data_IF_547104868297
#
_entry.id   IF_547104868297
#
_cell.length_a   1.000
_cell.length_b   1.000
_cell.length_c   1.000
_cell.angle_alpha   90.00
_cell.angle_beta   90.00
_cell.angle_gamma   90.00
#
_symmetry.space_group_name_H-M   'P 1'
#
loop_
_entity.id
_entity.type
_entity.pdbx_description
1 polymer ?
#
# COMPACT_ATOMS: atom_id res chain seq x y z
N UNK A 1 69.37 9.20 43.42
CA UNK A 1 68.47 9.62 42.95
C UNK A 1 68.11 9.41 41.40
N UNK A 2 67.98 8.45 40.84
CA UNK A 2 66.13 8.39 40.78
C UNK A 2 65.70 8.78 39.57
N UNK A 3 65.37 7.79 38.96
CA UNK A 3 64.29 7.53 37.90
C UNK A 3 64.24 8.23 36.56
N UNK A 4 63.63 7.30 35.57
CA UNK A 4 63.86 7.52 34.09
C UNK A 4 61.96 7.26 34.56
N UNK A 5 60.84 7.84 32.99
CA UNK A 5 60.27 7.94 33.21
C UNK A 5 59.43 6.40 33.13
N UNK A 6 58.35 7.00 33.94
CA UNK A 6 57.17 5.91 34.96
C UNK A 6 55.96 5.76 33.44
N UNK A 7 55.90 4.66 33.17
CA UNK A 7 55.48 3.41 33.30
C UNK A 7 54.11 3.72 32.21
N UNK A 8 53.88 2.84 31.25
CA UNK A 8 53.20 1.30 30.96
C UNK A 8 51.86 1.28 31.49
N UNK A 9 50.44 1.40 30.65
CA UNK A 9 50.33 0.60 29.75
C UNK A 9 49.03 0.94 28.81
N UNK A 10 48.72 0.35 27.76
CA UNK A 10 49.02 -1.00 26.75
C UNK A 10 48.19 -0.83 26.08
N UNK A 11 48.43 -1.63 24.76
CA UNK A 11 47.99 -1.85 23.71
C UNK A 11 46.05 -2.49 23.47
N UNK A 12 45.43 -2.27 22.63
CA UNK A 12 45.58 -3.06 21.43
C UNK A 12 44.73 -2.45 20.04
N UNK A 13 45.75 -2.98 18.85
CA UNK A 13 45.05 -3.08 17.54
C UNK A 13 43.57 -3.57 17.12
N UNK A 14 43.10 -2.97 16.40
CA UNK A 14 41.68 -3.02 15.85
C UNK A 14 41.85 -2.91 14.24
N UNK A 15 42.14 -3.77 13.49
CA UNK A 15 41.70 -4.21 12.11
C UNK A 15 39.76 -3.66 11.85
N UNK A 16 39.22 -2.79 11.03
CA UNK A 16 38.52 -2.96 10.22
C UNK A 16 37.60 -1.86 9.62
N UNK A 17 36.95 -2.02 8.92
CA UNK A 17 36.99 -2.16 7.12
C UNK A 17 36.66 -0.78 6.37
N UNK A 18 37.62 -0.71 5.28
CA UNK A 18 36.45 -0.18 3.96
C UNK A 18 34.89 -0.12 4.23
N UNK A 19 34.27 0.86 4.49
CA UNK A 19 32.76 0.58 3.91
C UNK A 19 32.62 1.21 2.62
N UNK A 20 33.14 0.34 1.89
CA UNK A 20 32.07 0.42 0.19
C UNK A 20 30.42 0.62 0.65
N UNK A 21 29.86 1.34 0.60
CA UNK A 21 28.28 1.35 1.10
C UNK A 21 27.82 1.49 -0.56
N UNK A 22 27.50 0.34 -1.18
CA UNK A 22 26.14 0.67 -2.60
C UNK A 22 25.10 0.81 -2.14
N UNK A 23 24.44 1.64 -1.30
CA UNK A 23 23.45 1.52 -1.20
C UNK A 23 22.55 3.23 -0.64
N UNK A 24 22.44 3.93 -1.47
CA UNK A 24 21.64 4.92 -0.66
C UNK A 24 20.23 4.21 -1.14
N UNK A 25 19.91 3.75 0.57
CA UNK A 25 18.31 3.57 0.65
C UNK A 25 17.66 4.87 1.09
N UNK A 26 17.61 5.92 -0.12
CA UNK A 26 16.90 6.87 -0.56
C UNK A 26 15.38 6.83 0.24
N UNK A 27 15.27 8.08 1.81
CA UNK A 27 14.01 7.37 1.82
C UNK A 27 13.24 7.60 0.32
N UNK A 28 11.92 7.34 0.60
CA UNK A 28 11.06 7.36 -0.72
C UNK A 28 10.38 8.93 -0.10
N UNK A 29 11.11 9.45 -1.14
CA UNK A 29 10.24 10.49 -1.17
C UNK A 29 8.94 11.15 -1.49
N UNK A 30 8.04 11.98 -0.92
CA UNK A 30 6.59 11.78 -0.46
C UNK A 30 6.60 12.46 -2.03
N UNK A 31 5.82 11.30 -3.22
CA UNK A 31 5.54 11.69 -4.85
C UNK A 31 4.37 12.29 -4.02
N UNK A 32 4.37 13.02 -5.30
CA UNK A 32 3.02 14.19 -4.79
C UNK A 32 1.88 12.94 -5.11
N UNK A 33 0.87 13.79 -4.43
CA UNK A 33 -0.78 12.61 -4.56
C UNK A 33 -1.33 11.79 -5.61
N UNK A 34 -1.07 12.75 -6.99
CA UNK A 34 -1.41 12.28 -8.18
C UNK A 34 -0.55 10.51 -8.26
N UNK A 35 0.82 10.91 -8.35
CA UNK A 35 1.81 9.66 -8.96
C UNK A 35 1.43 8.46 -7.89
N UNK A 36 1.07 8.53 -6.38
CA UNK A 36 0.63 7.26 -6.01
C UNK A 36 -0.67 5.87 -6.32
N UNK A 37 -1.53 7.08 -6.86
CA UNK A 37 -2.89 6.48 -7.34
C UNK A 37 -2.55 5.91 -9.06
N UNK A 38 -1.89 7.11 -9.38
CA UNK A 38 -1.14 7.08 -10.94
C UNK A 38 -0.26 5.52 -10.94
N UNK A 39 0.04 5.45 -9.74
CA UNK A 39 1.14 4.40 -10.14
C UNK A 39 0.07 2.63 -10.16
N UNK A 40 -1.17 3.07 -9.48
CA UNK A 40 -2.05 1.63 -9.08
C UNK A 40 -2.38 1.03 -10.68
N UNK A 41 -2.79 -0.56 -10.85
CA UNK A 41 -3.36 -1.02 -11.64
C UNK A 41 -5.25 -0.63 -11.78
N UNK A 42 -5.04 -0.65 -12.97
CA UNK A 42 -6.42 -0.05 -13.31
C UNK A 42 -7.46 -1.06 -13.13
N UNK A 43 -7.33 -2.08 -12.71
CA UNK A 43 -8.32 -3.08 -11.86
C UNK A 43 -8.92 -2.39 -10.25
N UNK A 44 -7.47 -2.30 -9.08
CA UNK A 44 -7.36 -1.62 -8.34
C UNK A 44 -8.30 -0.64 -7.91
N UNK A 45 -8.02 0.55 -9.66
CA UNK A 45 -8.93 1.61 -9.36
C UNK A 45 -10.39 1.38 -9.68
N UNK A 46 -10.56 0.63 -10.60
CA UNK A 46 -12.35 0.24 -11.03
C UNK A 46 -13.22 -0.41 -9.35
N UNK A 47 -12.40 -0.95 -8.76
CA UNK A 47 -12.49 -1.52 -7.61
C UNK A 47 -12.89 -0.52 -6.76
N UNK A 48 -12.25 0.66 -6.31
CA UNK A 48 -12.20 1.39 -5.60
C UNK A 48 -13.41 2.66 -5.87
N UNK A 49 -13.48 2.57 -7.24
CA UNK A 49 -14.40 3.62 -7.72
C UNK A 49 -15.93 2.76 -8.27
N UNK A 50 -15.63 1.29 -7.73
CA UNK A 50 -16.71 0.26 -7.26
C UNK A 50 -17.34 0.57 -5.96
N UNK A 51 -16.58 0.58 -5.01
CA UNK A 51 -16.10 0.96 -3.34
C UNK A 51 -17.09 2.55 -3.12
N UNK A 52 -16.74 3.47 -4.22
CA UNK A 52 -17.31 4.87 -3.72
C UNK A 52 -18.95 4.27 -3.96
N UNK A 53 -19.39 3.85 -5.31
CA UNK A 53 -20.45 3.72 -5.89
C UNK A 53 -21.46 2.97 -4.80
N UNK A 54 -21.03 2.01 -4.04
CA UNK A 54 -21.68 0.84 -3.35
C UNK A 54 -22.07 1.63 -2.26
N UNK A 55 -20.77 2.04 -1.35
CA UNK A 55 -21.35 3.23 -0.47
C UNK A 55 -21.65 4.61 -0.75
N UNK A 56 -22.17 5.23 -1.40
CA UNK A 56 -23.07 6.32 -1.75
C UNK A 56 -22.01 7.29 -1.88
N UNK A 57 -20.79 7.47 -1.93
CA UNK A 57 -19.72 8.34 -1.58
C UNK A 57 -19.40 9.08 -2.13
N UNK A 58 -19.37 10.67 -2.74
CA UNK A 58 -19.79 11.58 -3.40
C UNK A 58 -18.49 12.41 -3.17
N UNK A 59 -16.84 12.94 -4.06
CA UNK A 59 -16.52 14.19 -3.98
C UNK A 59 -17.11 15.29 -4.10
N UNK A 60 -16.25 16.49 -5.37
CA UNK A 60 -16.53 17.67 -5.49
C UNK A 60 -17.26 17.69 -6.50
N UNK A 61 -16.63 16.54 -7.45
CA UNK A 61 -18.18 16.68 -8.58
C UNK A 61 -18.99 15.65 -8.76
N UNK A 62 -19.00 15.37 -7.14
CA UNK A 62 -20.57 14.24 -6.89
C UNK A 62 -20.25 13.35 -7.10
N UNK A 63 -21.23 12.51 -7.51
CA UNK A 63 -20.81 11.03 -7.11
C UNK A 63 -20.23 10.32 -8.89
N UNK A 64 -20.23 9.51 -9.00
CA UNK A 64 -19.30 8.52 -10.18
C UNK A 64 -20.59 8.83 -11.08
N UNK A 65 -21.82 8.99 -11.54
CA UNK A 65 -22.74 8.93 -12.19
C UNK A 65 -22.24 10.89 -12.71
N UNK A 66 -22.80 11.81 -11.98
CA UNK A 66 -22.98 13.14 -11.91
C UNK A 66 -21.32 13.22 -12.56
N UNK A 67 -19.97 12.81 -11.82
CA UNK A 67 -18.77 13.57 -12.37
C UNK A 67 -19.01 13.26 -14.33
N UNK A 68 -19.14 11.77 -14.77
CA UNK A 68 -19.68 11.21 -15.85
C UNK A 68 -20.10 11.90 -16.75
N UNK A 69 -21.43 12.45 -15.97
CA UNK A 69 -22.67 13.32 -16.76
C UNK A 69 -21.56 14.56 -17.29
N UNK A 70 -20.67 15.23 -16.46
CA UNK A 70 -20.39 16.77 -16.56
C UNK A 70 -18.98 15.86 -17.59
N UNK A 71 -18.41 15.73 -17.44
CA UNK A 71 -16.87 15.12 -17.58
C UNK A 71 -16.80 14.23 -18.78
N UNK A 72 -18.04 13.36 -18.97
CA UNK A 72 -18.11 12.48 -20.08
C UNK A 72 -19.23 12.18 -20.73
N UNK A 73 -19.57 12.81 -22.06
CA UNK A 73 -20.32 13.10 -22.89
C UNK A 73 -21.19 11.76 -23.78
N UNK A 74 -20.89 10.76 -23.17
CA UNK A 74 -20.92 9.20 -23.49
C UNK A 74 -22.15 9.13 -22.86
N UNK A 75 -23.21 8.96 -23.21
CA UNK A 75 -24.52 8.65 -22.76
C UNK A 75 -24.84 7.16 -22.97
N UNK A 76 -25.25 6.41 -22.19
CA UNK A 76 -26.08 5.27 -21.88
C UNK A 76 -25.63 4.42 -20.62
N UNK A 77 -26.36 3.13 -20.68
CA UNK A 77 -26.74 2.58 -19.37
C UNK A 77 -25.57 1.67 -18.74
N UNK A 78 -24.74 1.76 -20.19
CA UNK A 78 -23.17 1.14 -20.06
C UNK A 78 -22.25 2.07 -19.52
N UNK A 79 -22.34 3.16 -19.13
CA UNK A 79 -21.77 4.39 -19.12
C UNK A 79 -20.98 4.79 -17.50
N UNK A 80 -21.90 3.93 -16.40
CA UNK A 80 -21.66 3.71 -14.81
C UNK A 80 -20.11 2.75 -14.62
N UNK A 81 -20.00 1.86 -15.64
CA UNK A 81 -19.36 0.62 -15.17
C UNK A 81 -17.60 1.21 -15.25
N UNK A 82 -17.21 1.43 -14.08
CA UNK A 82 -15.81 1.58 -14.12
C UNK A 82 -14.53 0.80 -14.97
N UNK A 83 -15.15 -0.33 -15.41
CA UNK A 83 -14.02 -1.27 -15.63
C UNK A 83 -13.90 -0.86 -17.82
N UNK A 84 -15.05 -0.22 -17.95
CA UNK A 84 -15.08 0.39 -19.36
C UNK A 84 -14.08 1.72 -19.35
N UNK A 85 -13.98 2.07 -18.77
CA UNK A 85 -13.34 3.61 -18.26
C UNK A 85 -11.69 3.86 -18.58
N UNK A 86 -11.27 4.67 -19.03
CA UNK A 86 -9.37 4.84 -19.22
C UNK A 86 -8.76 5.12 -17.55
N UNK A 87 -7.77 4.52 -17.40
CA UNK A 87 -7.17 4.37 -15.99
C UNK A 87 -7.06 6.64 -15.81
N UNK A 88 -7.07 7.12 -16.51
CA UNK A 88 -6.88 8.11 -16.01
C UNK A 88 -8.34 9.23 -16.25
N UNK A 89 -9.53 8.87 -16.52
CA UNK A 89 -10.60 9.31 -15.68
C UNK A 89 -11.08 8.95 -14.70
N UNK A 90 -10.67 7.91 -14.19
CA UNK A 90 -10.69 6.72 -12.80
C UNK A 90 -9.64 7.78 -11.40
N UNK A 91 -8.45 7.94 -12.63
CA UNK A 91 -7.90 8.96 -11.61
C UNK A 91 -8.59 10.32 -11.41
N UNK A 92 -8.79 11.09 -12.36
CA UNK A 92 -9.13 12.19 -12.31
C UNK A 92 -10.70 12.74 -10.96
N UNK A 93 -11.72 11.36 -11.39
CA UNK A 93 -12.44 10.92 -10.38
C UNK A 93 -12.36 10.70 -8.69
N UNK A 94 -11.34 10.15 -8.58
CA UNK A 94 -10.77 9.82 -6.95
C UNK A 94 -10.27 11.07 -6.77
N UNK A 95 -9.23 11.89 -7.60
CA UNK A 95 -8.93 13.02 -6.96
C UNK A 95 -9.64 14.21 -6.70
N UNK A 96 -11.17 14.09 -6.94
CA UNK A 96 -12.11 15.19 -6.73
C UNK A 96 -12.56 15.14 -5.19
N UNK A 97 -12.18 13.86 -4.37
CA UNK A 97 -12.81 13.49 -3.32
C UNK A 97 -11.87 14.25 -2.21
N UNK A 98 -12.26 14.50 -1.12
CA UNK A 98 -11.29 15.35 0.35
C UNK A 98 -10.16 14.52 0.11
N UNK A 99 -9.41 15.55 0.89
CA UNK A 99 -7.85 14.33 1.27
C UNK A 99 -7.51 13.26 2.14
N UNK A 100 -8.64 13.25 2.71
CA UNK A 100 -8.93 12.28 4.29
C UNK A 100 -9.51 11.25 3.00
N UNK A 101 -10.52 10.92 2.11
CA UNK A 101 -10.70 9.86 1.25
C UNK A 101 -10.04 9.55 0.67
N UNK A 102 -8.96 10.51 0.25
CA UNK A 102 -7.84 9.97 -0.72
C UNK A 102 -6.53 9.08 -0.10
N UNK A 103 -6.69 9.96 1.01
CA UNK A 103 -5.83 9.12 2.04
C UNK A 103 -5.93 7.43 2.21
N UNK A 104 -7.58 7.47 2.61
CA UNK A 104 -7.53 6.04 2.43
C UNK A 104 -8.14 5.44 0.88
N UNK A 105 -8.06 5.82 0.15
CA UNK A 105 -7.96 5.23 -1.20
C UNK A 105 -6.84 4.64 -1.32
N UNK A 106 -5.74 5.49 -1.05
CA UNK A 106 -3.87 5.04 -0.81
C UNK A 106 -3.53 4.03 0.32
N UNK A 107 -4.74 4.03 1.19
CA UNK A 107 -4.30 3.01 1.84
C UNK A 107 -5.17 1.33 1.43
N UNK A 108 -6.01 1.69 0.82
CA UNK A 108 -6.51 0.65 -0.38
C UNK A 108 -5.77 0.21 -1.20
N UNK A 109 -4.81 0.73 -1.97
CA UNK A 109 -4.62 0.30 -3.30
C UNK A 109 -3.08 -0.69 -2.55
N UNK A 110 -2.63 0.08 -1.41
CA UNK A 110 -1.58 -0.79 -0.77
C UNK A 110 -2.10 -1.88 -0.24
N UNK A 111 -3.26 -2.13 0.27
CA UNK A 111 -3.48 -3.35 0.67
C UNK A 111 -4.00 -4.63 0.08
N UNK A 112 -4.75 -3.71 -1.57
CA UNK A 112 -4.28 -4.45 -2.42
C UNK A 112 -3.45 -5.26 -3.01
N UNK A 113 -2.31 -4.67 -3.59
CA UNK A 113 -1.07 -4.91 -3.31
C UNK A 113 -0.54 -6.08 -2.22
N UNK A 114 -0.42 -5.69 -1.32
CA UNK A 114 0.01 -6.79 -0.60
C UNK A 114 -0.90 -7.90 -0.26
N UNK A 115 -2.29 -7.65 -0.43
CA UNK A 115 -3.05 -9.59 -0.72
C UNK A 115 -2.67 -9.75 -1.64
N UNK A 116 -2.03 -9.55 -3.16
CA UNK A 116 -2.29 -10.07 -4.28
C UNK A 116 -0.70 -10.24 -4.05
N UNK A 117 0.30 -9.78 -3.74
CA UNK A 117 1.69 -10.52 -2.81
C UNK A 117 1.27 -11.93 -2.41
N UNK A 118 0.53 -12.12 -0.99
CA UNK A 118 0.46 -12.89 -0.45
C UNK A 118 -0.09 -14.06 -1.23
N UNK A 119 -1.42 -14.12 -1.85
CA UNK A 119 -1.72 -14.51 -3.07
C UNK A 119 -0.70 -15.31 -4.03
N UNK A 120 -0.15 -14.27 -4.75
CA UNK A 120 0.90 -14.75 -5.54
C UNK A 120 2.31 -15.82 -4.88
N UNK A 121 2.35 -15.63 -3.54
CA UNK A 121 3.32 -16.31 -2.75
C UNK A 121 2.86 -17.44 -2.12
N UNK A 122 1.02 -17.51 -2.18
CA UNK A 122 0.96 -18.83 -1.96
C UNK A 122 0.75 -19.52 -3.12
N UNK A 123 0.19 -19.22 -4.35
CA UNK A 123 0.25 -19.82 -5.66
C UNK A 123 1.66 -20.53 -5.62
N UNK A 124 2.38 -19.77 -5.74
CA UNK A 124 4.20 -20.29 -6.68
C UNK A 124 4.88 -21.20 -5.10
N UNK A 125 4.28 -21.03 -4.08
CA UNK A 125 5.14 -22.06 -3.49
C UNK A 125 4.08 -23.12 -2.67
N UNK A 126 2.94 -23.31 -3.28
CA UNK A 126 2.17 -24.32 -3.14
C UNK A 126 2.26 -25.97 -3.04
N UNK A 127 3.60 -26.36 -3.54
CA UNK A 127 4.40 -27.39 -3.08
C UNK A 127 5.80 -27.53 -2.13
N UNK A 128 5.94 -26.44 -1.95
CA UNK A 128 7.12 -26.15 -1.19
C UNK A 128 6.54 -25.28 0.30
N UNK A 129 5.36 -25.19 1.08
CA UNK A 129 5.17 -24.17 1.60
C UNK A 129 5.63 -24.84 3.32
N UNK A 130 6.29 -24.35 3.87
CA UNK A 130 5.97 -24.96 5.25
C UNK A 130 5.14 -25.14 6.20
N UNK A 131 5.23 -25.72 7.27
CA UNK A 131 3.81 -26.14 7.75
C UNK A 131 3.24 -25.02 8.55
N UNK A 132 3.96 -23.96 8.74
CA UNK A 132 3.64 -22.71 9.62
C UNK A 132 2.78 -21.56 8.95
N UNK A 133 3.30 -21.77 7.33
CA UNK A 133 2.55 -20.93 6.24
C UNK A 133 1.27 -21.35 5.61
N UNK A 134 1.45 -22.97 5.70
CA UNK A 134 -0.02 -23.54 5.60
C UNK A 134 -0.57 -23.19 6.62
N UNK A 135 -0.67 -23.37 7.68
CA UNK A 135 -1.40 -22.91 8.73
C UNK A 135 -2.09 -21.58 8.45
N UNK A 136 -0.93 -20.47 8.50
CA UNK A 136 -1.51 -18.82 7.96
C UNK A 136 -2.19 -18.91 7.19
N UNK A 137 -2.27 -19.92 5.98
CA UNK A 137 -2.94 -20.09 4.73
C UNK A 137 -4.20 -20.49 4.89
N UNK A 138 -4.79 -21.55 5.90
CA UNK A 138 -5.73 -21.87 6.38
C UNK A 138 -6.64 -21.28 7.09
N UNK A 139 -5.61 -21.00 7.71
CA UNK A 139 -6.17 -19.65 8.76
C UNK A 139 -7.09 -18.52 8.21
N UNK A 140 -6.10 -18.14 7.07
CA UNK A 140 -6.68 -16.78 6.37
C UNK A 140 -7.76 -16.77 5.01
N UNK A 141 -7.97 -18.54 4.96
CA UNK A 141 -9.08 -18.39 4.05
C UNK A 141 -10.21 -18.72 4.49
N UNK A 142 -9.89 -19.11 5.60
CA UNK A 142 -11.24 -19.20 6.48
C UNK A 142 -12.81 -18.18 6.79
N UNK A 143 -13.65 -18.61 6.38
CA UNK A 143 -14.52 -17.48 5.85
C UNK A 143 -15.20 -16.58 7.26
N UNK A 144 -14.58 -16.49 8.47
CA UNK A 144 -14.97 -16.16 9.46
C UNK A 144 -13.42 -15.57 9.90
N UNK A 145 -12.69 -16.29 9.46
CA UNK A 145 -11.11 -15.13 9.59
C UNK A 145 -11.51 -13.44 9.00
N UNK A 146 -12.04 -13.46 8.10
CA UNK A 146 -12.43 -11.63 7.70
C UNK A 146 -13.40 -11.10 8.48
N UNK A 147 -14.47 -12.13 9.29
CA UNK A 147 -15.20 -11.05 9.79
C UNK A 147 -14.85 -10.78 11.49
N UNK A 148 -13.68 -12.01 11.87
CA UNK A 148 -13.38 -11.76 13.53
C UNK A 148 -11.65 -10.54 12.77
N UNK A 149 -11.31 -10.99 12.66
CA UNK A 149 -9.81 -10.17 12.14
C UNK A 149 -9.74 -9.16 11.56
N UNK A 150 -11.04 -7.94 11.02
CA UNK A 150 -11.42 -7.11 10.37
C UNK A 150 -10.98 -5.95 11.39
N UNK A 151 -9.89 -5.31 12.15
CA UNK A 151 -10.02 -4.48 12.74
C UNK A 151 -9.76 -3.01 11.77
N UNK A 152 -10.87 -1.54 12.77
CA UNK A 152 -10.75 -0.70 12.35
C UNK A 152 -9.14 0.06 12.76
N UNK A 153 -8.24 -0.43 11.52
CA UNK A 153 -6.45 0.34 12.00
C UNK A 153 -6.63 1.82 11.69
N UNK A 154 -8.01 1.97 11.06
CA UNK A 154 -7.95 3.64 11.03
C UNK A 154 -7.73 4.47 12.00
N UNK A 155 -8.78 3.88 13.13
CA UNK A 155 -8.52 4.31 14.30
C UNK A 155 -7.36 5.16 14.97
N UNK A 156 -7.05 6.11 16.25
CA UNK A 156 -5.36 6.35 16.60
C UNK A 156 -5.95 5.26 17.78
N UNK A 157 -4.34 5.01 17.98
CA UNK A 157 -4.25 4.25 19.00
C UNK A 157 -3.55 2.78 18.36
N UNK A 158 -3.97 2.41 17.34
CA UNK A 158 -3.80 1.05 16.25
C UNK A 158 -2.05 1.03 16.00
N UNK A 159 -1.12 -0.15 16.16
CA UNK A 159 0.03 -0.02 15.82
C UNK A 159 -0.39 -1.18 14.56
N UNK A 160 0.33 -1.20 13.20
CA UNK A 160 0.23 -1.85 12.07
C UNK A 160 1.74 -2.24 12.26
N UNK A 161 1.45 -3.64 12.36
CA UNK A 161 3.47 -3.95 12.20
C UNK A 161 3.51 -4.58 10.83
N UNK A 162 4.80 -4.02 10.04
CA UNK A 162 5.56 -4.32 8.19
C UNK A 162 5.97 -4.86 8.87
#
# INVERSE_FOLDING_TARGET
PSQPPSLFDARPSEDKPSTNNPFPFRCPRTRPMGERLAGAEKEVLVEIVRFTQKNGLKGAEGGWKDFLARNDKKFGASVSDPKKRTKDVLLVFLVTFSKDFQKYFRKLVRRHAERRAIEQYMNEFSGKISPEQKLVQLTTEHLDYRKNYYFPSYQEGWKVMR
#
